data_IF_466156319951
#
_entry.id   IF_466156319951
#
_cell.length_a   1.000
_cell.length_b   1.000
_cell.length_c   1.000
_cell.angle_alpha   90.00
_cell.angle_beta   90.00
_cell.angle_gamma   90.00
#
_symmetry.space_group_name_H-M   'P 1'
#
loop_
_entity.id
_entity.type
_entity.pdbx_description
1 polymer ?
#
# COMPACT_ATOMS: atom_id res chain seq x y z
N UNK A 1 34.85 25.47 1.84
CA UNK A 1 34.10 24.88 0.58
C UNK A 1 33.83 23.37 1.03
N UNK A 2 32.59 22.90 1.10
CA UNK A 2 31.80 21.35 1.39
C UNK A 2 32.23 21.18 0.11
N UNK A 3 32.69 19.82 0.00
CA UNK A 3 33.36 18.78 -1.49
C UNK A 3 31.97 18.75 -1.68
N UNK A 4 31.93 19.00 -3.08
CA UNK A 4 30.35 18.70 -3.84
C UNK A 4 30.60 17.14 -4.61
N UNK A 5 30.36 16.66 -3.90
CA UNK A 5 30.61 15.03 -4.63
C UNK A 5 29.32 14.45 -5.86
N UNK A 6 30.41 14.22 -6.71
CA UNK A 6 29.91 14.24 -8.51
C UNK A 6 29.45 12.49 -8.25
N UNK A 7 28.21 12.28 -8.77
CA UNK A 7 28.09 10.92 -9.81
C UNK A 7 28.19 10.94 -11.19
N UNK A 8 28.17 9.58 -11.92
CA UNK A 8 27.29 9.70 -12.87
C UNK A 8 26.07 9.53 -13.09
N UNK A 9 25.27 8.62 -12.12
CA UNK A 9 23.59 8.78 -12.19
C UNK A 9 23.38 8.68 -10.84
N UNK A 10 22.81 9.53 -10.60
CA UNK A 10 21.04 9.64 -9.93
C UNK A 10 20.59 9.24 -9.88
N UNK A 11 20.12 8.44 -9.00
CA UNK A 11 18.56 7.78 -8.96
C UNK A 11 17.29 8.04 -7.79
N UNK A 12 16.48 8.69 -7.97
CA UNK A 12 15.32 9.21 -7.31
C UNK A 12 14.41 8.52 -6.70
N UNK A 13 14.49 7.53 -5.78
CA UNK A 13 13.78 6.86 -5.34
C UNK A 13 14.03 5.21 -5.32
N UNK A 14 13.77 4.63 -4.02
CA UNK A 14 14.52 3.05 -3.56
C UNK A 14 13.53 2.37 -4.17
N UNK A 15 12.17 2.27 -4.44
CA UNK A 15 11.29 1.37 -5.23
C UNK A 15 11.80 0.75 -6.42
N UNK A 16 10.85 -0.50 -6.54
CA UNK A 16 11.46 -1.54 -7.71
C UNK A 16 11.64 -0.65 -8.94
N UNK A 17 11.86 -0.05 -9.68
CA UNK A 17 11.78 0.85 -10.62
C UNK A 17 13.47 1.30 -10.64
N UNK A 18 13.48 2.42 -9.20
CA UNK A 18 14.75 2.98 -9.04
C UNK A 18 16.10 2.04 -8.12
N UNK A 19 15.44 0.67 -7.33
CA UNK A 19 16.68 -0.42 -7.23
C UNK A 19 17.13 -0.84 -8.46
N UNK A 20 16.69 -1.38 -9.56
CA UNK A 20 16.90 -1.58 -10.79
C UNK A 20 17.34 -1.28 -11.56
N UNK A 21 17.17 0.36 -11.65
CA UNK A 21 18.34 1.22 -12.09
C UNK A 21 19.21 1.55 -11.62
N UNK A 22 19.36 1.81 -10.90
CA UNK A 22 20.60 1.62 -9.74
C UNK A 22 21.76 0.59 -10.23
N UNK A 23 21.35 -0.50 -9.47
CA UNK A 23 22.22 -1.98 -9.99
C UNK A 23 22.16 -1.77 -11.30
N UNK A 24 21.68 -1.90 -12.09
CA UNK A 24 22.12 -1.93 -13.71
C UNK A 24 23.08 -0.99 -14.16
N UNK A 25 22.98 0.81 -13.72
CA UNK A 25 24.21 0.88 -13.64
C UNK A 25 25.44 0.81 -13.14
N UNK A 26 25.47 0.46 -12.17
CA UNK A 26 26.22 -0.31 -11.36
C UNK A 26 27.00 -1.21 -11.78
N UNK A 27 26.22 -1.96 -12.49
CA UNK A 27 27.00 -2.98 -13.42
C UNK A 27 27.58 -2.60 -14.49
N UNK A 28 27.34 -1.37 -14.81
CA UNK A 28 28.05 -0.97 -16.06
C UNK A 28 29.20 0.35 -15.36
N UNK A 29 29.63 -0.23 -14.48
CA UNK A 29 30.55 0.46 -13.43
C UNK A 29 30.78 2.11 -13.30
N UNK A 30 29.66 2.31 -13.54
CA UNK A 30 28.69 3.72 -13.18
C UNK A 30 29.49 4.54 -11.45
N UNK A 31 29.37 5.31 -11.12
CA UNK A 31 28.88 5.93 -10.21
C UNK A 31 27.56 5.91 -9.91
N UNK A 32 26.99 5.45 -8.87
CA UNK A 32 25.73 5.99 -8.58
C UNK A 32 25.39 6.33 -7.15
N UNK A 33 24.64 7.31 -7.17
CA UNK A 33 23.80 7.25 -5.53
C UNK A 33 22.25 6.97 -6.08
N UNK A 34 21.64 6.64 -5.10
CA UNK A 34 20.50 5.99 -4.80
C UNK A 34 19.90 7.23 -3.51
N UNK A 35 19.15 8.08 -4.22
CA UNK A 35 18.35 9.25 -3.12
C UNK A 35 16.89 8.46 -2.77
N UNK A 36 16.62 8.12 -1.29
CA UNK A 36 15.24 8.17 -0.81
C UNK A 36 14.96 9.24 0.49
N UNK A 37 14.10 9.60 0.10
CA UNK A 37 13.63 10.33 1.37
C UNK A 37 13.00 9.94 3.19
N UNK A 38 12.65 8.11 2.94
CA UNK A 38 12.23 7.57 3.96
C UNK A 38 13.71 6.47 4.35
N UNK A 39 13.80 6.94 5.56
CA UNK A 39 14.55 5.57 6.11
C UNK A 39 15.03 4.69 5.98
N UNK A 40 13.09 4.19 5.46
CA UNK A 40 13.28 2.79 4.91
C UNK A 40 12.74 2.61 3.13
N UNK A 41 13.76 1.53 3.06
CA UNK A 41 13.93 1.23 1.71
C UNK A 41 13.16 0.31 1.18
N UNK A 42 13.29 0.59 -0.62
CA UNK A 42 12.05 -0.74 -1.76
C UNK A 42 10.93 0.14 -1.59
N UNK A 43 10.21 1.75 -1.14
CA UNK A 43 9.00 2.25 -1.74
C UNK A 43 7.64 1.48 -1.29
N UNK A 44 6.59 1.86 -1.91
CA UNK A 44 5.35 1.22 -1.80
C UNK A 44 5.30 0.06 -1.78
N UNK A 45 5.85 -0.81 -3.14
CA UNK A 45 5.84 -1.83 -3.26
C UNK A 45 6.28 -2.77 -1.81
N UNK A 46 7.23 -2.55 -1.51
CA UNK A 46 7.55 -2.92 0.08
C UNK A 46 6.92 -2.72 1.14
N UNK A 47 6.60 -1.34 1.54
CA UNK A 47 6.03 -1.18 2.71
C UNK A 47 4.69 -1.27 2.60
N UNK A 48 3.98 -0.72 1.73
CA UNK A 48 2.53 -0.15 1.98
C UNK A 48 2.11 -1.13 0.52
N UNK A 49 2.33 -1.75 -0.31
CA UNK A 49 1.38 -2.40 -1.59
C UNK A 49 1.92 -3.89 -1.64
N UNK A 50 2.33 -4.25 -2.85
CA UNK A 50 2.18 -5.91 -2.86
C UNK A 50 3.08 -7.12 -1.85
N UNK A 51 3.86 -6.34 -1.86
CA UNK A 51 4.51 -7.56 -0.81
C UNK A 51 3.51 -7.31 0.44
N UNK A 52 3.43 -6.70 1.12
CA UNK A 52 2.60 -6.46 2.68
C UNK A 52 1.12 -6.97 2.38
N UNK A 53 0.29 -6.82 1.46
CA UNK A 53 -1.32 -7.55 1.14
C UNK A 53 -1.05 -8.62 0.76
N UNK A 54 0.01 -8.77 -0.17
CA UNK A 54 0.24 -10.40 -0.41
C UNK A 54 0.41 -11.24 0.61
N UNK A 55 1.68 -10.55 1.62
CA UNK A 55 1.94 -11.63 2.70
C UNK A 55 0.80 -11.98 3.74
N UNK A 56 -0.04 -10.53 3.86
CA UNK A 56 -1.47 -10.79 4.66
C UNK A 56 -2.47 -11.50 4.42
N UNK A 57 -2.56 -11.79 2.62
CA UNK A 57 -3.64 -12.14 2.05
C UNK A 57 -2.77 -13.60 2.22
N UNK A 58 -1.63 -14.52 2.02
CA UNK A 58 -1.79 -15.95 2.36
C UNK A 58 -2.06 -16.29 3.80
N UNK A 59 -1.37 -15.27 4.82
CA UNK A 59 -1.93 -15.26 6.41
C UNK A 59 -3.23 -15.93 6.45
N UNK A 60 -4.32 -14.69 5.85
CA UNK A 60 -5.83 -14.90 6.08
C UNK A 60 -6.16 -16.49 5.29
N UNK A 61 -5.62 -16.61 4.02
CA UNK A 61 -5.76 -17.88 3.07
C UNK A 61 -5.90 -19.12 3.36
N UNK A 62 -4.75 -19.39 4.27
CA UNK A 62 -4.15 -20.53 5.49
C UNK A 62 -5.26 -20.92 6.77
N UNK A 63 -5.44 -19.56 7.21
CA UNK A 63 -6.39 -19.66 8.69
C UNK A 63 -7.68 -19.67 8.06
N UNK A 64 -7.94 -19.57 6.69
CA UNK A 64 -9.62 -20.08 6.29
C UNK A 64 -9.34 -21.10 5.75
N UNK A 65 -8.55 -21.83 5.11
CA UNK A 65 -7.95 -23.43 4.93
C UNK A 65 -7.78 -24.13 6.34
N UNK A 66 -7.40 -23.73 7.17
CA UNK A 66 -7.37 -24.46 8.52
C UNK A 66 -8.89 -24.41 9.35
N UNK A 67 -9.49 -23.47 9.17
CA UNK A 67 -11.59 -23.94 9.32
C UNK A 67 -12.17 -24.35 8.60
N UNK A 68 -11.64 -24.70 7.57
CA UNK A 68 -12.48 -25.57 6.80
C UNK A 68 -11.72 -27.03 6.38
N UNK A 69 -10.85 -27.10 6.82
CA UNK A 69 -10.25 -28.68 7.10
C UNK A 69 -10.61 -29.41 8.14
N UNK A 70 -11.42 -29.11 9.54
CA UNK A 70 -11.99 -29.84 10.21
C UNK A 70 -12.69 -31.17 9.88
N UNK A 71 -12.24 -32.12 9.15
CA UNK A 71 -12.84 -33.53 9.18
C UNK A 71 -12.99 -34.12 10.70
N UNK A 72 -13.57 -33.67 11.61
CA UNK A 72 -13.27 -34.68 12.96
C UNK A 72 -12.28 -34.00 13.79
N UNK A 73 -12.03 -32.81 13.97
CA UNK A 73 -10.74 -32.84 14.25
C UNK A 73 -10.98 -31.27 14.88
N UNK A 74 -11.23 -31.06 16.10
CA UNK A 74 -12.05 -29.58 16.68
C UNK A 74 -10.94 -29.12 16.73
N UNK A 75 -10.12 -27.87 16.07
CA UNK A 75 -8.73 -27.04 15.64
C UNK A 75 -9.39 -25.87 16.86
N UNK A 76 -9.63 -25.35 18.22
CA UNK A 76 -9.59 -24.59 18.81
C UNK A 76 -8.67 -23.14 18.36
N UNK A 77 -9.48 -22.41 17.64
CA UNK A 77 -8.43 -21.53 17.38
C UNK A 77 -8.80 -20.35 18.17
N UNK A 78 -7.87 -19.29 18.12
CA UNK A 78 -7.79 -18.12 19.62
C UNK A 78 -9.47 -17.74 18.92
N UNK A 79 -10.36 -17.68 19.86
CA UNK A 79 -11.56 -16.73 19.22
C UNK A 79 -11.36 -15.04 18.98
N UNK A 80 -10.36 -14.33 19.05
CA UNK A 80 -9.83 -12.75 19.22
C UNK A 80 -8.74 -13.27 18.72
N UNK A 81 -9.02 -12.90 16.81
CA UNK A 81 -7.16 -12.71 16.03
C UNK A 81 -7.49 -11.39 16.47
N UNK A 82 -5.80 -11.22 17.05
CA UNK A 82 -5.06 -9.57 17.21
C UNK A 82 -4.62 -9.22 15.52
N UNK A 83 -5.24 -7.79 15.53
CA UNK A 83 -4.65 -7.38 14.35
C UNK A 83 -2.97 -7.60 14.37
N UNK A 84 -2.23 -7.63 15.65
CA UNK A 84 -1.00 -7.81 15.77
C UNK A 84 -0.48 -9.09 15.14
N UNK A 85 -1.07 -10.79 15.79
CA UNK A 85 -0.55 -11.39 15.17
C UNK A 85 -1.08 -12.17 13.28
N UNK A 86 -1.86 -11.02 13.35
CA UNK A 86 -1.78 -10.90 11.74
C UNK A 86 -1.17 -10.21 10.83
N UNK A 87 -0.95 -9.56 11.51
CA UNK A 87 0.36 -8.64 10.82
C UNK A 87 1.69 -9.33 10.55
N UNK A 88 1.86 -10.03 11.97
CA UNK A 88 3.35 -10.14 12.40
C UNK A 88 4.48 -10.80 10.69
N UNK A 89 3.80 -11.86 10.54
CA UNK A 89 4.44 -12.32 8.99
C UNK A 89 4.53 -11.02 7.82
N UNK A 90 3.97 -10.12 7.61
CA UNK A 90 3.89 -9.47 7.44
C UNK A 90 5.05 -8.09 7.65
N UNK A 91 5.53 -8.20 8.60
CA UNK A 91 6.73 -7.86 9.09
C UNK A 91 7.51 -7.83 8.81
N UNK A 92 8.46 -9.04 9.26
CA UNK A 92 9.32 -10.09 8.98
C UNK A 92 9.32 -10.27 7.72
N UNK A 93 8.08 -10.40 6.61
CA UNK A 93 8.65 -10.50 5.62
C UNK A 93 9.22 -8.86 4.52
N UNK A 94 8.88 -7.68 5.37
CA UNK A 94 9.17 -6.97 4.59
C UNK A 94 10.35 -6.04 5.13
N UNK A 95 10.90 -6.74 6.93
CA UNK A 95 12.63 -6.68 7.05
C UNK A 95 13.33 -7.11 6.47
N UNK A 96 13.15 -8.88 6.70
CA UNK A 96 14.02 -9.58 5.37
C UNK A 96 14.51 -9.11 4.06
N UNK A 97 13.44 -8.67 3.56
CA UNK A 97 13.58 -8.06 1.87
C UNK A 97 14.49 -6.89 1.90
N UNK A 98 13.45 -5.81 3.03
CA UNK A 98 14.79 -4.59 3.16
C UNK A 98 16.35 -4.72 2.89
N UNK A 99 16.05 -5.73 4.18
CA UNK A 99 17.82 -6.26 4.69
C UNK A 99 18.89 -6.43 3.53
N UNK A 100 17.88 -7.77 2.33
CA UNK A 100 18.28 -7.72 1.32
C UNK A 100 18.42 -7.01 0.10
N UNK A 101 17.75 -5.67 -0.06
CA UNK A 101 17.98 -4.79 -0.60
C UNK A 101 19.15 -4.20 -0.27
N UNK A 102 19.03 -3.58 1.03
CA UNK A 102 20.53 -2.85 1.52
C UNK A 102 21.38 -3.33 1.14
N UNK A 103 22.01 -4.94 1.33
CA UNK A 103 23.31 -5.54 0.95
C UNK A 103 23.47 -5.71 -0.34
N UNK A 104 22.32 -5.64 -1.32
CA UNK A 104 22.27 -5.62 -2.57
C UNK A 104 22.82 -4.52 -3.26
N UNK A 105 22.56 -2.90 -2.67
CA UNK A 105 23.20 -1.69 -3.04
C UNK A 105 24.48 -1.74 -2.16
N UNK A 106 25.14 -2.04 -1.04
CA UNK A 106 26.39 -2.24 -0.35
C UNK A 106 27.17 -2.92 -1.38
N UNK A 107 26.94 -4.22 -1.87
CA UNK A 107 27.62 -4.94 -2.81
C UNK A 107 27.54 -4.81 -4.07
N UNK A 108 27.19 -3.57 -4.48
CA UNK A 108 27.10 -3.12 -5.74
C UNK A 108 27.58 -1.46 -5.84
N UNK A 109 28.48 -1.13 -4.85
CA UNK A 109 29.04 0.21 -4.01
C UNK A 109 28.17 1.25 -4.81
N UNK A 110 27.20 0.71 -4.37
CA UNK A 110 25.89 2.54 -4.62
C UNK A 110 25.65 2.87 -3.25
N UNK A 111 25.72 4.39 -3.68
CA UNK A 111 25.72 5.53 -2.35
C UNK A 111 24.25 5.22 -2.32
N UNK A 112 23.70 5.35 -1.07
CA UNK A 112 22.24 5.24 -0.47
C UNK A 112 22.47 6.84 0.76
N UNK A 113 21.71 7.76 -0.13
CA UNK A 113 21.28 9.22 0.16
C UNK A 113 20.17 9.48 1.06
N UNK A 114 19.85 9.34 2.08
CA UNK A 114 18.53 9.62 2.83
C UNK A 114 18.50 11.14 3.03
N UNK A 115 17.21 11.48 2.57
CA UNK A 115 17.05 13.15 1.86
C UNK A 115 16.12 13.17 0.75
N UNK A 116 15.40 14.40 0.51
CA UNK A 116 14.42 14.95 -0.49
C UNK A 116 15.30 15.85 -1.41
N UNK A 117 15.77 15.36 -2.53
CA UNK A 117 15.73 16.27 -4.22
C UNK A 117 15.20 17.03 -4.46
N UNK A 118 16.10 18.29 -4.55
CA UNK A 118 15.43 19.28 -5.49
C UNK A 118 16.39 19.78 -6.13
N UNK A 119 16.03 19.85 -7.80
CA UNK A 119 16.79 20.03 -9.03
C UNK A 119 17.00 21.68 -8.85
N UNK A 120 18.09 22.40 -8.40
CA UNK A 120 18.63 23.76 -9.38
C UNK A 120 19.18 23.56 -10.28
N UNK A 121 19.49 22.83 -10.77
CA UNK A 121 19.96 22.85 -12.76
C UNK A 121 19.67 21.33 -13.19
N UNK A 122 19.57 21.12 -14.77
CA UNK A 122 19.59 19.73 -15.27
C UNK A 122 20.77 18.78 -14.36
N UNK A 123 22.03 19.43 -13.68
CA UNK A 123 22.99 18.19 -13.35
C UNK A 123 23.06 18.73 -11.77
N UNK A 124 22.90 19.48 -10.92
CA UNK A 124 22.56 20.29 -9.86
C UNK A 124 21.31 19.51 -8.89
N UNK A 125 21.18 18.81 -7.87
CA UNK A 125 20.28 18.26 -6.75
C UNK A 125 20.78 18.99 -5.51
N UNK A 126 19.90 20.25 -5.31
CA UNK A 126 20.09 20.40 -3.73
C UNK A 126 19.52 19.09 -2.74
N UNK A 127 20.46 18.15 -1.61
CA UNK A 127 19.52 17.50 -0.83
C UNK A 127 19.06 18.37 0.47
N UNK A 128 18.35 17.93 1.34
CA UNK A 128 17.64 18.14 2.69
C UNK A 128 18.04 16.75 2.81
N UNK A 129 19.09 16.59 3.69
CA UNK A 129 18.89 15.71 4.75
C UNK A 129 17.47 14.94 5.65
N UNK A 130 17.14 14.09 5.71
CA UNK A 130 16.48 13.40 6.77
C UNK A 130 16.61 13.93 8.22
N UNK A 131 17.54 14.42 9.04
CA UNK A 131 18.38 14.46 9.81
C UNK A 131 18.89 15.64 10.01
N UNK A 132 18.90 16.43 9.33
CA UNK A 132 19.64 17.75 9.40
C UNK A 132 18.81 19.02 8.80
N UNK A 133 18.76 20.42 9.03
CA UNK A 133 18.78 21.14 7.78
C UNK A 133 19.30 21.71 7.43
N UNK A 134 20.83 21.48 7.72
CA UNK A 134 21.78 21.53 6.51
C UNK A 134 21.79 21.50 5.38
N UNK A 135 20.93 21.84 4.12
CA UNK A 135 21.36 21.65 2.74
C UNK A 135 22.73 21.15 2.11
N UNK A 136 22.88 20.36 1.43
CA UNK A 136 23.79 20.07 0.68
C UNK A 136 23.88 19.81 -0.91
N UNK A 137 25.01 20.10 -1.99
CA UNK A 137 24.31 19.72 -3.40
C UNK A 137 25.39 18.76 -3.32
N UNK A 138 24.39 17.83 -4.64
CA UNK A 138 25.62 16.60 -4.94
C UNK A 138 25.05 17.01 -7.12
N UNK A 139 26.45 16.57 -7.68
CA UNK A 139 26.09 16.65 -9.09
C UNK A 139 25.84 15.27 -10.05
N UNK A 140 25.14 15.11 -10.80
CA UNK A 140 24.88 14.05 -11.76
C UNK A 140 25.09 14.72 -13.50
N UNK A 141 25.56 13.66 -13.61
CA UNK A 141 25.46 13.36 -15.36
C UNK A 141 24.08 13.31 -15.79
N UNK A 142 23.24 12.32 -15.15
CA UNK A 142 21.96 12.03 -15.34
C UNK A 142 20.89 11.51 -14.04
N UNK A 143 20.06 12.24 -14.28
CA UNK A 143 19.40 11.35 -12.79
C UNK A 143 18.04 10.86 -13.79
N UNK A 144 17.68 9.66 -12.68
CA UNK A 144 16.53 8.56 -12.93
C UNK A 144 15.62 9.62 -11.96
N UNK A 145 14.32 9.67 -12.27
CA UNK A 145 13.24 9.94 -11.05
C UNK A 145 12.46 8.51 -11.52
N UNK A 146 12.68 8.04 -10.02
CA UNK A 146 12.24 6.77 -10.02
C UNK A 146 10.57 6.96 -8.67
N UNK A 147 10.28 8.40 -8.28
CA UNK A 147 9.16 8.48 -7.46
C UNK A 147 8.35 7.51 -6.73
N UNK A 148 7.91 6.91 -8.16
CA UNK A 148 6.46 6.28 -7.53
C UNK A 148 4.89 6.51 -7.48
N UNK A 149 4.40 5.99 -6.74
CA UNK A 149 3.15 6.43 -6.77
C UNK A 149 2.47 6.74 -5.35
N UNK A 150 1.36 7.25 -4.86
CA UNK A 150 0.96 7.64 -3.68
C UNK A 150 -0.73 7.38 -3.80
N UNK A 151 -1.42 7.21 -2.68
CA UNK A 151 -2.92 6.88 -2.97
C UNK A 151 -3.66 8.38 -2.89
N UNK A 152 -4.55 8.91 -4.13
CA UNK A 152 -5.51 9.36 -4.14
C UNK A 152 -6.15 9.67 -2.46
N UNK A 153 -5.85 10.76 -2.04
CA UNK A 153 -7.02 11.66 -1.05
C UNK A 153 -7.97 12.07 -1.16
N UNK A 154 -9.22 11.88 -1.65
CA UNK A 154 -10.04 12.55 -2.06
C UNK A 154 -10.89 13.90 -0.72
N UNK A 155 -10.80 15.27 -1.19
CA UNK A 155 -11.39 16.28 0.19
C UNK A 155 -12.86 15.82 1.14
N UNK A 156 -13.47 14.83 0.24
CA UNK A 156 -14.48 14.73 0.98
C UNK A 156 -14.42 13.11 1.59
N UNK A 157 -13.01 12.88 2.13
CA UNK A 157 -12.98 11.98 2.94
C UNK A 157 -11.68 12.00 3.54
N UNK A 158 -12.64 11.99 5.06
CA UNK A 158 -11.94 12.28 6.78
C UNK A 158 -10.79 11.70 6.74
N UNK A 159 -9.66 11.30 5.95
CA UNK A 159 -8.81 10.28 6.76
C UNK A 159 -8.00 10.45 8.14
N UNK A 160 -8.20 9.87 8.85
CA UNK A 160 -7.77 9.99 10.16
C UNK A 160 -6.38 8.87 10.69
N UNK A 161 -6.55 7.79 9.45
CA UNK A 161 -5.45 6.33 9.88
C UNK A 161 -6.05 5.92 11.39
N UNK A 162 -7.46 6.10 11.74
CA UNK A 162 -7.58 5.19 12.88
C UNK A 162 -9.35 4.61 12.23
N UNK A 163 -9.85 5.28 11.22
CA UNK A 163 -11.22 4.44 11.36
C UNK A 163 -11.65 4.92 9.43
N UNK A 164 -10.84 5.67 8.84
CA UNK A 164 -10.62 6.12 7.53
C UNK A 164 -9.50 5.79 7.18
N UNK A 165 -9.20 4.88 6.38
CA UNK A 165 -7.77 5.19 5.79
C UNK A 165 -7.71 4.69 4.13
N UNK A 166 -6.79 5.00 3.82
CA UNK A 166 -6.22 4.75 2.09
C UNK A 166 -5.35 3.19 2.06
N UNK A 167 -5.17 2.94 1.00
CA UNK A 167 -4.46 1.60 0.27
C UNK A 167 -3.19 1.51 1.50
N UNK A 168 -2.35 2.76 1.89
CA UNK A 168 -1.29 3.05 2.56
C UNK A 168 -1.45 2.67 3.95
N UNK A 169 -2.34 3.46 4.61
CA UNK A 169 -2.35 2.75 5.70
C UNK A 169 -3.29 1.83 6.67
N UNK A 170 -4.13 1.51 5.60
CA UNK A 170 -4.74 0.40 6.26
C UNK A 170 -4.51 -1.30 6.41
N UNK A 171 -2.91 -0.95 5.93
CA UNK A 171 -1.92 -2.15 6.73
C UNK A 171 -1.35 -2.06 8.15
N UNK A 172 -1.58 -0.74 8.65
CA UNK A 172 -1.29 -0.20 10.15
C UNK A 172 -2.66 -0.06 11.16
N UNK A 173 -3.97 -0.73 10.93
CA UNK A 173 -5.05 -1.13 11.80
C UNK A 173 -4.76 -1.87 12.53
N UNK A 174 -4.98 -0.66 13.93
CA UNK A 174 -4.69 -1.53 15.11
C UNK A 174 -5.68 -2.26 16.00
N UNK A 175 -6.79 -2.47 15.03
CA UNK A 175 -8.09 -3.36 15.34
C UNK A 175 -8.86 -3.89 14.37
N UNK A 176 -8.90 -5.22 14.28
CA UNK A 176 -10.01 -5.62 13.09
C UNK A 176 -11.24 -5.39 13.27
N UNK A 177 -12.13 -4.46 12.43
CA UNK A 177 -13.47 -3.80 12.33
C UNK A 177 -14.53 -5.16 12.43
N UNK A 178 -15.63 -4.98 12.29
CA UNK A 178 -16.79 -5.88 12.51
C UNK A 178 -17.13 -5.77 11.25
N UNK A 179 -17.44 -4.39 10.51
CA UNK A 179 -17.69 -4.33 8.82
C UNK A 179 -17.12 -3.41 8.77
N UNK A 180 -16.27 -3.34 7.01
CA UNK A 180 -15.84 -2.77 7.04
C UNK A 180 -16.55 -2.22 5.14
N UNK A 181 -16.27 -1.02 4.99
CA UNK A 181 -16.74 -0.45 3.76
C UNK A 181 -15.36 -0.06 2.78
N UNK A 182 -15.56 -0.43 1.66
CA UNK A 182 -14.40 0.10 0.71
C UNK A 182 -15.05 0.12 -0.41
N UNK A 183 -14.33 1.88 -0.60
CA UNK A 183 -14.84 2.59 -1.80
C UNK A 183 -13.75 2.59 -2.70
N UNK A 184 -14.03 2.19 -4.04
CA UNK A 184 -13.37 1.84 -5.29
C UNK A 184 -13.26 0.02 -5.66
N UNK A 185 -13.87 -0.18 -6.69
CA UNK A 185 -13.32 -1.94 -7.09
C UNK A 185 -12.72 -1.96 -7.93
N UNK A 186 -11.50 -1.33 -8.06
CA UNK A 186 -10.22 -1.35 -8.50
C UNK A 186 -9.77 -2.46 -7.84
N UNK A 187 -8.48 -2.89 -8.84
CA UNK A 187 -7.63 -4.32 -8.31
C UNK A 187 -7.13 -3.65 -6.73
N UNK A 188 -6.79 -2.50 -6.00
CA UNK A 188 -6.70 -2.37 -4.50
C UNK A 188 -8.27 -2.83 -3.64
N UNK A 189 -9.16 -2.45 -4.10
CA UNK A 189 -10.66 -2.67 -3.01
C UNK A 189 -10.73 -3.87 -3.52
N UNK A 190 -10.97 -4.39 -4.67
CA UNK A 190 -11.38 -5.92 -4.75
C UNK A 190 -10.35 -7.05 -3.64
N UNK A 191 -9.26 -6.81 -3.86
CA UNK A 191 -7.98 -7.42 -2.95
C UNK A 191 -8.31 -7.54 -1.70
N UNK A 192 -8.61 -6.25 -1.13
CA UNK A 192 -8.68 -5.98 0.87
C UNK A 192 -10.15 -6.66 0.91
N UNK A 193 -11.48 -6.30 -0.26
CA UNK A 193 -12.54 -6.80 -0.29
C UNK A 193 -12.25 -8.48 0.38
N UNK A 194 -12.05 -9.08 -0.31
CA UNK A 194 -11.53 -10.56 -0.42
C UNK A 194 -10.66 -10.88 1.10
N UNK A 195 -9.57 -10.10 1.43
CA UNK A 195 -8.83 -10.03 2.67
C UNK A 195 -9.65 -10.41 3.77
N UNK A 196 -10.37 -9.64 3.62
CA UNK A 196 -11.35 -9.21 4.92
C UNK A 196 -12.72 -10.01 5.29
N UNK A 197 -13.39 -10.36 4.01
CA UNK A 197 -13.84 -11.42 4.00
C UNK A 197 -13.87 -12.70 4.31
N UNK A 198 -12.80 -13.18 4.39
CA UNK A 198 -12.24 -14.49 4.28
C UNK A 198 -11.85 -14.73 6.03
N UNK A 199 -11.76 -13.32 6.65
CA UNK A 199 -11.42 -13.63 8.41
C UNK A 199 -12.83 -13.31 9.04
N UNK A 200 -13.69 -12.92 8.33
CA UNK A 200 -15.46 -13.37 8.56
C UNK A 200 -15.65 -11.88 8.84
N UNK A 201 -14.77 -10.98 8.26
CA UNK A 201 -15.75 -9.21 8.33
C UNK A 201 -16.61 -8.60 7.68
N UNK A 202 -17.49 -7.94 7.39
CA UNK A 202 -18.70 -7.67 6.81
C UNK A 202 -18.12 -6.78 5.79
N UNK A 203 -18.50 -7.14 4.66
CA UNK A 203 -17.69 -5.96 3.49
C UNK A 203 -18.65 -5.14 2.76
N UNK A 204 -19.09 -4.12 2.88
CA UNK A 204 -19.43 -3.52 1.50
C UNK A 204 -18.61 -3.03 0.51
N UNK A 205 -18.71 -3.19 -0.46
CA UNK A 205 -17.84 -2.59 -2.27
C UNK A 205 -18.61 -1.79 -2.76
N UNK A 206 -18.27 -0.23 -2.71
CA UNK A 206 -18.88 0.58 -3.28
C UNK A 206 -17.82 1.00 -4.83
N UNK A 207 -19.25 1.19 -5.47
CA UNK A 207 -18.35 1.78 -7.24
C UNK A 207 -19.04 2.30 -8.20
N UNK A 208 -18.44 3.21 -8.30
CA UNK A 208 -19.23 4.09 -9.31
C UNK A 208 -19.60 3.54 -10.60
N UNK A 209 -18.53 2.62 -11.33
CA UNK A 209 -19.06 2.17 -12.20
C UNK A 209 -19.82 0.65 -11.80
N UNK A 210 -20.58 0.12 -12.57
CA UNK A 210 -21.68 -0.86 -12.72
C UNK A 210 -20.90 -2.41 -12.93
N UNK A 211 -19.55 -2.18 -13.34
CA UNK A 211 -18.50 -3.65 -12.88
C UNK A 211 -17.12 -2.84 -12.07
N UNK A 212 -16.51 -4.27 -11.50
CA UNK A 212 -15.51 -4.11 -11.08
C UNK A 212 -14.72 -4.52 -12.23
N UNK A 213 -13.30 -4.04 -11.68
CA UNK A 213 -11.91 -3.91 -12.55
C UNK A 213 -12.41 -3.53 -13.92
N UNK A 214 -12.86 -2.30 -14.23
CA UNK A 214 -13.55 -1.95 -15.67
C UNK A 214 -12.35 -2.43 -17.29
N UNK A 215 -11.38 -2.87 -16.26
CA UNK A 215 -9.90 -2.98 -17.58
C UNK A 215 -9.99 -4.64 -17.78
N UNK A 216 -10.46 -5.19 -16.76
CA UNK A 216 -10.83 -6.99 -16.97
C UNK A 216 -11.97 -7.32 -17.93
N UNK A 217 -11.58 -8.46 -19.05
CA UNK A 217 -12.20 -8.96 -19.67
C UNK A 217 -13.79 -9.44 -18.83
N UNK A 218 -15.36 -9.20 -19.23
CA UNK A 218 -16.42 -9.03 -18.26
C UNK A 218 -17.09 -10.29 -17.87
N UNK A 219 -16.14 -11.38 -18.80
CA UNK A 219 -17.31 -12.70 -18.21
C UNK A 219 -16.12 -12.63 -16.71
N UNK A 220 -14.56 -12.73 -17.09
CA UNK A 220 -13.95 -12.75 -15.66
C UNK A 220 -14.24 -12.15 -14.49
N UNK A 221 -14.58 -10.71 -14.79
CA UNK A 221 -15.13 -9.90 -14.46
C UNK A 221 -16.32 -10.18 -13.41
N UNK A 222 -17.22 -10.62 -14.16
CA UNK A 222 -18.80 -11.05 -13.48
C UNK A 222 -18.68 -12.69 -13.32
N UNK A 223 -17.75 -13.47 -13.28
CA UNK A 223 -17.45 -14.75 -12.22
C UNK A 223 -16.46 -14.12 -10.82
N UNK A 224 -15.95 -12.80 -10.68
CA UNK A 224 -15.26 -12.53 -9.56
C UNK A 224 -16.44 -11.97 -8.81
N UNK A 225 -17.21 -11.17 -9.47
CA UNK A 225 -18.31 -10.88 -8.54
C UNK A 225 -19.33 -11.71 -8.08
N UNK A 226 -19.32 -12.83 -8.66
CA UNK A 226 -19.93 -14.13 -8.55
C UNK A 226 -19.51 -14.69 -6.87
N UNK A 227 -18.08 -15.08 -7.58
CA UNK A 227 -17.23 -15.37 -5.99
C UNK A 227 -17.35 -14.69 -5.05
N UNK A 228 -17.27 -13.26 -5.37
CA UNK A 228 -17.39 -11.97 -3.86
C UNK A 228 -18.67 -12.23 -3.41
N UNK A 229 -19.89 -12.15 -4.09
CA UNK A 229 -21.30 -12.27 -3.34
C UNK A 229 -21.41 -13.66 -2.54
N UNK A 230 -20.94 -14.66 -3.05
CA UNK A 230 -20.82 -16.33 -2.04
C UNK A 230 -20.24 -15.59 -1.03
N UNK A 231 -19.11 -15.03 -0.91
CA UNK A 231 -18.39 -15.17 0.25
C UNK A 231 -18.86 -13.46 1.05
N UNK A 232 -19.74 -13.55 1.19
CA UNK A 232 -20.76 -12.23 2.06
C UNK A 232 -20.22 -10.78 1.71
N UNK A 233 -19.51 -10.63 0.62
CA UNK A 233 -19.57 -9.21 0.24
C UNK A 233 -20.48 -8.57 -0.35
N UNK A 234 -21.08 -7.39 -0.04
CA UNK A 234 -21.70 -6.84 -0.71
C UNK A 234 -22.01 -6.20 -1.68
N UNK A 235 -21.94 -6.35 -2.73
CA UNK A 235 -21.45 -5.50 -3.57
C UNK A 235 -22.61 -4.31 -4.27
N UNK A 236 -21.73 -2.98 -4.19
CA UNK A 236 -22.73 -1.41 -4.36
C UNK A 236 -22.46 -0.57 -5.93
N UNK A 237 -22.51 -1.53 -7.06
CA UNK A 237 -22.30 -1.03 -8.29
C UNK A 237 -22.98 -0.13 -8.62
N UNK A 238 -22.57 1.65 -9.49
CA UNK A 238 -23.32 2.26 -10.05
C UNK A 238 -23.49 2.98 -9.03
N UNK A 239 -22.90 3.28 -7.89
CA UNK A 239 -23.32 3.86 -6.61
C UNK A 239 -22.28 4.75 -6.38
N UNK A 240 -22.18 6.61 -6.12
CA UNK A 240 -21.32 7.53 -6.17
C UNK A 240 -21.76 7.48 -4.09
N UNK A 241 -20.46 7.91 -4.00
CA UNK A 241 -20.36 8.34 -2.12
C UNK A 241 -20.39 9.60 -2.36
N UNK A 242 -20.98 10.17 -1.55
CA UNK A 242 -21.44 12.13 -1.41
C UNK A 242 -20.36 12.00 -0.32
N UNK A 243 -20.60 11.75 0.91
CA UNK A 243 -19.95 11.70 2.29
C UNK A 243 -19.46 10.67 3.17
N UNK A 244 -18.71 11.09 4.31
CA UNK A 244 -18.32 10.07 5.00
C UNK A 244 -18.81 10.97 6.16
N UNK A 245 -19.15 10.39 7.43
CA UNK A 245 -19.78 11.09 8.57
C UNK A 245 -18.99 10.25 9.98
N UNK A 246 -18.47 10.47 10.82
CA UNK A 246 -18.21 10.04 11.91
C UNK A 246 -18.95 10.25 12.84
N UNK A 247 -19.75 9.23 13.77
CA UNK A 247 -20.50 9.53 14.61
C UNK A 247 -20.43 9.06 15.95
N UNK A 248 -20.35 9.94 17.27
CA UNK A 248 -19.76 9.80 18.10
C UNK A 248 -18.77 8.73 19.00
N UNK A 249 -19.77 7.29 18.53
CA UNK A 249 -19.28 6.07 18.71
C UNK A 249 -18.71 4.95 18.28
N UNK A 250 -17.78 6.03 17.51
CA UNK A 250 -16.92 4.86 16.92
C UNK A 250 -17.76 4.16 15.66
N UNK A 251 -19.25 4.78 15.15
CA UNK A 251 -19.91 4.23 14.05
C UNK A 251 -19.52 5.43 12.96
N UNK A 252 -19.25 4.90 11.95
CA UNK A 252 -19.45 6.00 10.77
C UNK A 252 -20.21 5.43 9.52
N UNK A 253 -20.83 6.45 9.04
CA UNK A 253 -21.66 6.59 8.37
C UNK A 253 -20.99 7.17 6.87
N UNK A 254 -21.18 6.02 5.99
CA UNK A 254 -21.08 6.42 4.76
C UNK A 254 -22.45 6.44 3.71
N UNK A 255 -22.35 7.14 3.20
CA UNK A 255 -23.71 8.31 2.21
C UNK A 255 -23.81 7.96 1.24
N UNK A 256 -24.89 7.75 0.64
CA UNK A 256 -24.44 7.15 -0.92
C UNK A 256 -25.17 8.49 -1.62
N UNK A 257 -25.17 8.85 -2.91
CA UNK A 257 -25.67 9.74 -3.87
C UNK A 257 -27.62 9.44 -3.88
N UNK A 258 -27.33 7.85 -3.49
CA UNK A 258 -28.92 7.63 -3.84
C UNK A 258 -29.92 7.65 -2.52
N UNK A 259 -28.64 8.45 -1.59
CA UNK A 259 -29.91 8.65 -0.08
C UNK A 259 -29.70 7.45 1.08
N UNK A 260 -28.92 6.45 0.44
CA UNK A 260 -28.91 5.38 1.51
C UNK A 260 -27.62 5.88 2.14
N UNK A 261 -27.94 5.32 3.58
CA UNK A 261 -26.65 5.14 4.64
C UNK A 261 -25.97 4.16 5.10
N UNK A 262 -24.65 4.25 4.88
CA UNK A 262 -24.15 2.54 5.19
C UNK A 262 -23.28 2.77 6.69
N UNK A 263 -23.89 2.27 7.70
CA UNK A 263 -23.34 1.88 8.88
C UNK A 263 -21.97 1.07 8.70
N UNK A 264 -20.91 1.13 9.56
CA UNK A 264 -19.73 0.78 9.33
C UNK A 264 -18.94 1.06 10.41
N UNK A 265 -18.12 0.69 10.69
CA UNK A 265 -16.45 0.91 11.97
C UNK A 265 -14.99 1.40 10.97
N UNK A 266 -15.01 1.09 9.76
CA UNK A 266 -14.01 0.96 9.45
C UNK A 266 -14.45 1.44 7.96
N UNK A 267 -13.70 2.76 7.27
CA UNK A 267 -13.41 2.94 5.57
C UNK A 267 -12.28 2.81 4.93
N UNK A 268 -12.34 2.14 3.93
CA UNK A 268 -11.20 2.27 3.12
C UNK A 268 -11.43 2.89 1.96
N UNK A 269 -11.02 4.13 1.67
CA UNK A 269 -10.79 4.50 0.37
C UNK A 269 -9.60 4.12 -0.26
N UNK A 270 -10.31 3.79 -1.72
CA UNK A 270 -10.03 2.88 -2.65
C UNK A 270 -9.70 3.72 -3.56
N UNK A 271 -9.38 4.72 -4.26
CA UNK A 271 -9.86 5.56 -5.54
C UNK A 271 -8.66 5.78 -6.15
N UNK A 272 -8.01 5.24 -6.72
CA UNK A 272 -7.12 5.19 -8.04
C UNK A 272 -5.53 5.12 -6.90
N UNK A 273 -4.43 5.68 -7.49
CA UNK A 273 -3.34 6.40 -7.24
C UNK A 273 -2.79 7.46 -8.24
N UNK A 274 -1.67 8.31 -7.57
CA UNK A 274 -1.60 9.64 -8.64
C UNK A 274 0.02 9.31 -8.31
#
# INVERSE_FOLDING_TARGET
MQEIHHYDIVVIGSGPAGEKAALQASKLKKQVALIEKSTHLGGASLHTGTIPSKSLRETVMHLALLRQQTHGIDIKFKENLTTRELMYRKEIVIQDQENSLRRNLEKNHITVIEGIPRFQSATILEITPADSSEKYEITADYTIIATGSSPRRPKWAPFDNECVFDSDSILDIKHLPKKVTIIGAGVIGCEYASIFSKIGIRVNLIARDRNILPFVDRQIAENLMYQMRNERITLRLGENVEGIEKINTGEIHVKLESQKVLPCSTVLVAAGRF
#
